data_IF_037288212376
#
_entry.id   IF_037288212376
#
_cell.length_a   1.000
_cell.length_b   1.000
_cell.length_c   1.000
_cell.angle_alpha   90.00
_cell.angle_beta   90.00
_cell.angle_gamma   90.00
#
_symmetry.space_group_name_H-M   'P 1'
#
loop_
_entity.id
_entity.type
_entity.pdbx_description
1 polymer ?
#
# COMPACT_ATOMS: atom_id res chain seq x y z
N UNK A 1 -12.77 -24.50 22.31
CA UNK A 1 -11.14 -24.12 21.77
C UNK A 1 -10.39 -25.37 22.12
N UNK A 2 -9.86 -26.86 21.34
CA UNK A 2 -8.36 -27.43 22.44
C UNK A 2 -7.41 -26.91 21.91
N UNK A 3 -6.72 -26.68 23.21
CA UNK A 3 -5.56 -26.23 23.06
C UNK A 3 -4.29 -26.86 22.26
N UNK A 4 -3.57 -26.55 22.11
CA UNK A 4 -1.80 -27.25 21.73
C UNK A 4 -1.49 -28.54 22.64
N UNK A 5 -1.70 -29.72 22.13
CA UNK A 5 -1.17 -30.66 23.32
C UNK A 5 0.29 -30.59 23.99
N UNK A 6 1.24 -30.23 23.29
CA UNK A 6 2.61 -29.95 24.26
C UNK A 6 2.71 -27.82 23.69
N UNK A 7 2.54 -27.53 23.35
CA UNK A 7 3.05 -26.17 22.65
C UNK A 7 2.62 -24.85 23.80
N UNK A 8 3.39 -24.23 24.25
CA UNK A 8 3.33 -23.13 25.47
C UNK A 8 2.82 -21.71 24.99
N UNK A 9 2.79 -21.15 26.23
CA UNK A 9 2.08 -19.74 25.96
C UNK A 9 1.70 -19.15 24.31
N UNK A 10 0.49 -19.91 23.90
CA UNK A 10 -0.60 -19.52 22.91
C UNK A 10 -1.35 -18.43 23.81
N UNK A 11 -1.60 -18.02 22.69
CA UNK A 11 -3.10 -16.59 23.49
C UNK A 11 -4.20 -17.29 21.94
N UNK A 12 -5.41 -17.97 22.66
CA UNK A 12 -6.49 -18.31 21.28
C UNK A 12 -7.89 -18.04 22.15
N UNK A 13 -8.12 -16.70 21.19
CA UNK A 13 -9.20 -16.30 21.34
C UNK A 13 -10.70 -16.43 19.92
N UNK A 14 -11.94 -17.17 20.40
CA UNK A 14 -12.65 -17.19 18.91
C UNK A 14 -12.87 -19.01 18.97
N UNK A 15 -14.28 -18.75 18.39
CA UNK A 15 -14.87 -20.18 17.21
C UNK A 15 -13.59 -20.65 16.89
N UNK A 16 -13.50 -22.10 16.68
CA UNK A 16 -12.13 -22.91 16.22
C UNK A 16 -11.22 -22.29 16.11
N UNK A 17 -10.82 -20.75 16.59
CA UNK A 17 -9.15 -20.31 16.89
C UNK A 17 -7.98 -21.23 17.35
N UNK A 18 -6.93 -21.46 16.48
CA UNK A 18 -6.31 -22.51 16.60
C UNK A 18 -6.45 -24.17 16.07
N UNK A 19 -7.87 -23.89 15.43
CA UNK A 19 -8.76 -25.24 15.21
C UNK A 19 -8.61 -26.76 15.97
N UNK A 20 -9.16 -27.75 15.22
CA UNK A 20 -8.56 -28.61 16.09
C UNK A 20 -7.43 -29.64 16.21
N UNK A 21 -6.31 -29.50 15.13
CA UNK A 21 -5.07 -29.78 14.84
C UNK A 21 -3.83 -29.14 15.73
N UNK A 22 -3.96 -28.03 16.44
CA UNK A 22 -2.55 -27.48 16.89
C UNK A 22 -2.01 -28.81 17.71
N UNK A 23 -0.61 -28.76 17.64
CA UNK A 23 0.08 -30.26 18.40
C UNK A 23 1.49 -29.48 19.12
N UNK A 24 2.10 -28.60 18.88
CA UNK A 24 3.13 -28.80 19.45
C UNK A 24 3.60 -26.98 19.09
N UNK A 25 2.56 -26.06 18.08
CA UNK A 25 2.87 -24.92 18.22
C UNK A 25 3.02 -24.00 19.18
N UNK A 26 3.47 -22.92 19.57
CA UNK A 26 3.74 -22.01 20.78
C UNK A 26 4.03 -21.12 20.32
N UNK A 27 3.47 -20.08 21.06
CA UNK A 27 4.29 -18.69 21.04
C UNK A 27 3.28 -17.86 20.02
N UNK A 28 1.80 -18.49 19.86
CA UNK A 28 0.90 -17.63 18.83
C UNK A 28 -0.39 -16.96 19.76
N UNK A 29 -0.41 -16.02 18.58
CA UNK A 29 -1.71 -15.23 19.04
C UNK A 29 -2.71 -15.25 18.12
N UNK A 30 -3.98 -16.11 18.37
CA UNK A 30 -4.66 -16.26 17.25
C UNK A 30 -6.03 -15.74 17.76
N UNK A 31 -6.54 -14.75 17.37
CA UNK A 31 -8.11 -14.23 17.81
C UNK A 31 -9.05 -13.96 16.55
N UNK A 32 -10.15 -14.55 16.86
CA UNK A 32 -11.34 -14.73 15.67
C UNK A 32 -11.72 -15.94 15.49
N UNK A 33 -12.82 -15.69 14.55
CA UNK A 33 -13.04 -17.07 14.18
C UNK A 33 -12.59 -17.89 13.35
N UNK A 34 -12.07 -19.30 13.29
CA UNK A 34 -11.34 -20.12 12.52
C UNK A 34 -9.37 -19.33 12.34
N UNK A 35 -9.41 -18.34 13.75
CA UNK A 35 -7.95 -17.57 13.19
C UNK A 35 -6.94 -19.07 13.43
N UNK A 36 -5.98 -19.17 12.64
CA UNK A 36 -4.85 -19.85 12.79
C UNK A 36 -5.31 -21.43 12.30
N UNK A 37 -6.41 -21.83 12.06
CA UNK A 37 -7.62 -22.73 11.92
C UNK A 37 -7.17 -24.31 11.13
N UNK A 38 -5.45 -24.19 10.71
CA UNK A 38 -5.05 -25.02 10.17
C UNK A 38 -3.62 -25.23 10.90
N UNK A 39 -3.13 -24.13 12.03
CA UNK A 39 -2.15 -24.46 12.22
C UNK A 39 -1.71 -25.73 13.32
N UNK A 40 -0.64 -26.55 12.84
CA UNK A 40 -0.02 -27.60 13.78
C UNK A 40 1.02 -27.02 14.78
N UNK A 41 2.01 -27.11 14.11
CA UNK A 41 3.33 -27.30 14.72
C UNK A 41 4.37 -25.71 14.58
N UNK A 42 3.51 -24.59 13.84
CA UNK A 42 4.04 -23.59 13.78
C UNK A 42 3.96 -22.65 14.94
N UNK A 43 5.11 -22.02 14.67
CA UNK A 43 5.40 -20.78 16.37
C UNK A 43 5.49 -19.31 16.00
N UNK A 44 5.33 -18.47 16.71
CA UNK A 44 5.55 -17.15 16.91
C UNK A 44 4.78 -16.60 15.76
N UNK A 45 3.44 -16.52 15.57
CA UNK A 45 2.28 -16.33 14.77
C UNK A 45 1.52 -16.14 15.25
N UNK A 46 1.06 -14.58 15.03
CA UNK A 46 0.14 -13.44 14.98
C UNK A 46 -1.11 -13.69 14.31
N UNK A 47 -1.97 -14.23 14.28
CA UNK A 47 -3.57 -13.84 13.44
C UNK A 47 -4.61 -13.57 13.59
N UNK A 48 -5.02 -12.48 13.36
CA UNK A 48 -6.35 -11.81 14.29
C UNK A 48 -7.12 -11.23 12.80
N UNK A 49 -8.22 -12.15 13.00
CA UNK A 49 -9.65 -11.83 12.36
C UNK A 49 -10.17 -12.90 11.76
N UNK A 50 -11.45 -13.17 11.59
CA UNK A 50 -11.88 -14.37 10.55
C UNK A 50 -11.24 -15.18 9.41
N UNK A 51 -10.77 -16.51 9.59
CA UNK A 51 -10.14 -16.68 8.88
C UNK A 51 -8.56 -16.30 8.77
N UNK A 52 -7.97 -15.53 9.82
CA UNK A 52 -6.48 -14.96 9.38
C UNK A 52 -5.79 -16.27 9.78
N UNK A 53 -4.57 -16.43 9.43
CA UNK A 53 -3.96 -17.38 9.13
C UNK A 53 -4.20 -18.47 9.03
N UNK A 54 -5.42 -18.99 8.02
CA UNK A 54 -5.70 -20.18 8.19
C UNK A 54 -5.17 -21.34 7.29
N UNK A 55 -3.97 -20.57 6.34
CA UNK A 55 -3.30 -21.65 5.33
C UNK A 55 -1.90 -21.82 5.88
N UNK A 56 -1.46 -21.58 7.01
CA UNK A 56 -0.13 -21.97 7.97
C UNK A 56 -0.34 -23.04 8.41
N UNK A 57 0.12 -24.15 8.31
CA UNK A 57 0.40 -25.33 8.82
C UNK A 57 1.52 -25.73 10.49
N UNK A 58 2.69 -25.33 9.53
CA UNK A 58 3.71 -25.69 9.96
C UNK A 58 4.40 -24.17 9.99
N UNK A 59 3.98 -23.11 9.39
CA UNK A 59 4.95 -21.85 8.93
C UNK A 59 4.75 -20.95 10.22
N UNK A 60 6.08 -20.26 10.49
CA UNK A 60 6.44 -19.29 11.79
C UNK A 60 6.46 -17.90 11.68
N UNK A 61 6.71 -17.54 12.81
CA UNK A 61 7.37 -16.17 12.85
C UNK A 61 5.95 -15.08 11.41
N UNK A 62 4.83 -15.62 11.59
CA UNK A 62 4.19 -14.36 10.46
C UNK A 62 2.81 -14.07 11.29
N UNK A 63 2.61 -12.92 11.18
CA UNK A 63 1.53 -11.88 10.90
C UNK A 63 0.69 -11.69 9.90
N UNK A 64 -0.77 -12.30 10.19
CA UNK A 64 -1.36 -12.01 9.71
C UNK A 64 -2.88 -11.06 10.12
N UNK A 65 -2.95 -9.60 9.65
CA UNK A 65 -4.36 -9.08 10.01
C UNK A 65 -5.22 -8.38 9.39
N UNK A 66 -6.97 -9.51 9.70
CA UNK A 66 -7.66 -8.74 8.57
C UNK A 66 -8.74 -9.96 8.42
N UNK A 67 -9.46 -9.84 8.10
CA UNK A 67 -10.29 -11.03 7.45
C UNK A 67 -9.93 -11.60 6.24
N UNK A 68 -9.42 -12.85 6.73
CA UNK A 68 -8.92 -13.73 5.46
C UNK A 68 -7.09 -13.21 4.93
N UNK A 69 -6.48 -12.70 5.78
CA UNK A 69 -5.78 -12.31 5.35
C UNK A 69 -4.47 -13.72 6.17
N UNK A 70 -4.26 -14.38 4.77
CA UNK A 70 -3.42 -15.69 4.60
C UNK A 70 -1.98 -15.53 4.03
N UNK A 71 -1.10 -16.34 4.93
CA UNK A 71 0.06 -16.79 4.32
C UNK A 71 0.13 -17.79 2.90
N UNK A 72 1.24 -17.03 1.69
CA UNK A 72 0.91 -18.27 0.86
C UNK A 72 1.32 -19.33 0.97
N UNK A 73 1.53 -19.89 1.89
CA UNK A 73 1.47 -21.04 1.61
C UNK A 73 1.60 -22.01 3.69
N UNK A 74 1.74 -23.34 3.55
CA UNK A 74 1.27 -24.04 4.47
C UNK A 74 2.69 -23.70 5.58
N UNK A 75 3.96 -23.75 5.20
CA UNK A 75 5.20 -23.82 5.93
C UNK A 75 5.69 -22.29 5.48
N UNK A 76 4.53 -21.41 5.23
CA UNK A 76 5.12 -19.85 5.17
C UNK A 76 5.64 -19.04 6.59
N UNK A 77 7.00 -18.90 6.10
CA UNK A 77 7.98 -17.89 6.99
C UNK A 77 8.22 -16.46 7.38
N UNK A 78 8.37 -15.61 7.79
CA UNK A 78 8.52 -14.38 7.81
C UNK A 78 7.52 -13.29 7.26
N UNK A 79 6.58 -13.69 7.04
CA UNK A 79 5.60 -12.73 6.23
C UNK A 79 4.60 -11.84 6.80
N UNK A 80 4.50 -11.07 6.53
CA UNK A 80 3.87 -9.67 7.27
C UNK A 80 2.31 -9.21 6.29
N UNK A 81 1.55 -9.75 6.40
CA UNK A 81 -0.17 -9.42 6.19
C UNK A 81 -1.22 -8.21 6.32
N UNK A 82 -1.30 -7.35 6.11
CA UNK A 82 -2.41 -6.48 6.28
C UNK A 82 -3.19 -6.47 5.27
N UNK A 83 -4.40 -6.83 5.74
CA UNK A 83 -5.25 -6.72 5.05
C UNK A 83 -6.62 -7.44 4.60
N UNK A 84 -7.37 -7.13 3.99
CA UNK A 84 -8.30 -8.69 3.59
C UNK A 84 -9.05 -9.30 2.23
N UNK A 85 -9.51 -10.22 2.28
CA UNK A 85 -9.88 -10.72 1.19
C UNK A 85 -11.54 -10.28 0.58
N UNK A 86 -11.83 -10.66 -0.09
CA UNK A 86 -13.11 -10.21 -0.60
C UNK A 86 -14.24 -11.15 -0.55
N UNK A 87 -15.05 -11.73 0.41
CA UNK A 87 -16.24 -12.17 0.68
C UNK A 87 -15.37 -13.92 0.43
N UNK A 88 -15.37 -14.65 -0.48
CA UNK A 88 -15.00 -15.96 -0.88
C UNK A 88 -13.67 -16.01 -1.00
N UNK A 89 -13.07 -15.03 -1.49
CA UNK A 89 -11.37 -14.50 -2.21
C UNK A 89 -10.71 -14.97 -0.76
N UNK A 90 -9.44 -15.26 -0.89
CA UNK A 90 -8.40 -14.75 0.30
C UNK A 90 -7.53 -13.74 0.08
N UNK A 91 -7.15 -12.99 0.62
CA UNK A 91 -5.70 -11.84 0.84
C UNK A 91 -4.14 -12.53 0.97
N UNK A 92 -3.43 -13.07 -0.20
CA UNK A 92 -2.85 -14.26 -0.32
C UNK A 92 -1.25 -13.74 -0.09
N UNK A 93 -0.63 -13.91 0.93
CA UNK A 93 0.72 -13.60 0.36
C UNK A 93 1.94 -13.80 -0.78
N UNK A 94 2.87 -12.75 -0.56
CA UNK A 94 3.54 -12.85 -1.75
C UNK A 94 4.47 -13.93 -1.78
N UNK A 95 4.87 -14.84 -0.84
CA UNK A 95 5.94 -15.25 -0.61
C UNK A 95 6.92 -15.03 0.93
N UNK A 96 8.03 -16.06 1.32
CA UNK A 96 8.47 -15.87 2.35
C UNK A 96 9.59 -14.62 2.14
N UNK A 97 9.31 -14.20 3.84
CA UNK A 97 10.23 -12.57 3.61
C UNK A 97 9.46 -11.41 3.05
N UNK A 98 8.10 -11.66 3.25
CA UNK A 98 7.36 -10.82 2.35
C UNK A 98 6.34 -9.92 3.23
N UNK A 99 6.26 -8.58 2.81
CA UNK A 99 5.10 -8.01 3.63
C UNK A 99 4.17 -7.69 2.26
N UNK A 100 2.82 -7.89 2.73
CA UNK A 100 1.91 -7.29 2.02
C UNK A 100 0.91 -6.05 2.76
N UNK A 101 0.42 -5.41 2.38
CA UNK A 101 -0.70 -4.46 3.07
C UNK A 101 -1.73 -3.86 1.73
N UNK A 102 -3.05 -4.18 1.99
CA UNK A 102 -3.96 -3.59 1.12
C UNK A 102 -5.31 -4.88 1.16
N UNK A 103 -5.44 -4.89 0.34
CA UNK A 103 -6.44 -5.93 -0.15
C UNK A 103 -6.33 -6.81 -1.95
N UNK A 104 -6.99 -7.95 -1.71
CA UNK A 104 -6.87 -9.17 -2.74
C UNK A 104 -6.53 -8.37 -4.17
N UNK A 105 -7.07 -7.36 -4.39
CA UNK A 105 -6.96 -6.57 -5.76
C UNK A 105 -6.54 -5.42 -5.86
N UNK A 106 -5.47 -4.53 -4.74
CA UNK A 106 -5.07 -4.19 -4.74
C UNK A 106 -4.22 -3.59 -3.31
N UNK A 107 -3.12 -4.06 -3.49
CA UNK A 107 -2.12 -4.29 -2.42
C UNK A 107 -0.78 -3.61 -2.90
N UNK A 108 -0.18 -2.81 -1.64
CA UNK A 108 1.45 -2.88 -2.17
C UNK A 108 2.01 -4.03 -1.53
N UNK A 109 3.48 -4.45 -2.16
CA UNK A 109 4.06 -5.81 -1.16
C UNK A 109 5.52 -5.16 -1.79
N UNK A 110 6.43 -5.84 -0.81
CA UNK A 110 8.26 -5.94 -0.51
C UNK A 110 8.11 -7.39 -0.21
N UNK A 111 9.57 -7.85 -1.03
CA UNK A 111 10.14 -8.89 -0.60
C UNK A 111 11.79 -8.47 0.04
N UNK A 112 11.42 -8.52 1.67
CA UNK A 112 13.07 -7.95 2.63
C UNK A 112 13.69 -9.10 2.16
N UNK A 113 14.47 -9.88 1.60
CA UNK A 113 15.27 -10.90 0.80
C UNK A 113 15.85 -10.20 -0.55
N UNK A 114 15.05 -9.85 -1.37
CA UNK A 114 15.42 -9.29 -2.69
C UNK A 114 15.56 -7.76 -3.06
N UNK A 115 14.88 -6.38 -2.63
CA UNK A 115 15.14 -5.28 -2.83
C UNK A 115 14.31 -5.21 -1.28
N UNK A 116 14.71 -3.35 -1.42
CA UNK A 116 13.78 -2.68 -0.19
C UNK A 116 13.06 -1.53 -1.22
N UNK A 117 12.25 -1.50 -2.16
CA UNK A 117 11.68 -1.17 -2.64
C UNK A 117 10.21 -1.52 -2.77
N UNK A 118 8.92 -0.70 -2.36
CA UNK A 118 7.79 -1.60 -2.73
C UNK A 118 7.32 -1.74 -4.27
N UNK A 119 6.64 -3.05 -4.61
CA UNK A 119 6.28 -3.45 -5.76
C UNK A 119 5.06 -3.34 -5.60
N UNK A 120 4.24 -2.05 -7.11
CA UNK A 120 3.12 -2.41 -7.41
C UNK A 120 2.72 -3.44 -8.50
N UNK A 121 1.68 -4.19 -8.21
CA UNK A 121 1.21 -5.26 -9.46
C UNK A 121 0.74 -4.82 -10.64
N UNK A 122 1.84 -5.05 -11.55
CA UNK A 122 1.41 -4.46 -12.72
C UNK A 122 1.14 -5.56 -14.20
N UNK A 123 0.79 -6.74 -13.80
CA UNK A 123 0.58 -8.10 -15.05
C UNK A 123 -0.42 -7.42 -15.81
N UNK A 124 -0.40 -7.99 -17.16
CA UNK A 124 -1.15 -7.84 -18.48
C UNK A 124 -2.31 -8.05 -17.84
N UNK A 125 -2.35 -9.26 -17.54
CA UNK A 125 -3.93 -10.23 -16.89
C UNK A 125 -4.71 -9.30 -15.35
N UNK A 126 -4.42 -8.06 -15.14
CA UNK A 126 -5.12 -7.26 -14.65
C UNK A 126 -5.50 -6.13 -15.15
N UNK A 127 -5.45 -5.93 -16.17
CA UNK A 127 -5.25 -4.71 -16.99
C UNK A 127 -6.56 -4.54 -18.08
N UNK A 128 -7.39 -3.60 -18.17
CA UNK A 128 -8.45 -3.84 -19.25
C UNK A 128 -8.05 -2.24 -20.27
N UNK A 129 -8.57 -2.23 -21.41
CA UNK A 129 -8.75 -0.92 -22.04
C UNK A 129 -6.98 -0.43 -21.83
N UNK A 130 -6.12 -1.11 -22.45
CA UNK A 130 -4.83 -0.57 -22.46
C UNK A 130 -4.81 0.13 -23.40
N UNK A 131 -3.90 1.57 -23.51
CA UNK A 131 -3.95 2.52 -24.49
C UNK A 131 -2.72 3.24 -24.46
N UNK A 132 -1.72 3.75 -25.74
CA UNK A 132 -0.60 4.67 -24.76
C UNK A 132 -1.09 5.93 -24.20
N UNK A 133 0.03 6.06 -23.53
CA UNK A 133 0.25 7.28 -22.95
C UNK A 133 -0.06 8.74 -23.96
N UNK A 134 -1.00 9.38 -23.85
CA UNK A 134 -0.83 10.49 -24.35
C UNK A 134 0.24 12.00 -23.18
N UNK A 135 0.13 12.09 -22.09
CA UNK A 135 0.43 13.04 -21.16
C UNK A 135 2.05 12.88 -21.27
N UNK A 136 2.52 13.83 -22.04
CA UNK A 136 4.09 13.86 -22.09
C UNK A 136 5.09 15.43 -21.88
N UNK A 137 5.74 15.52 -22.93
CA UNK A 137 6.46 17.02 -22.70
C UNK A 137 5.63 17.91 -22.60
N UNK A 138 4.42 18.32 -23.30
CA UNK A 138 3.53 19.71 -22.91
C UNK A 138 3.14 19.55 -21.26
N UNK A 139 2.59 18.35 -20.84
CA UNK A 139 2.35 18.73 -19.26
C UNK A 139 3.42 19.17 -18.61
N UNK A 140 4.55 18.22 -18.61
CA UNK A 140 5.53 17.99 -17.96
C UNK A 140 6.45 19.53 -18.12
N UNK A 141 6.20 20.41 -19.13
CA UNK A 141 6.76 21.68 -19.41
C UNK A 141 5.83 22.56 -18.47
N UNK A 142 4.72 22.65 -18.27
CA UNK A 142 3.56 23.25 -17.69
C UNK A 142 3.55 22.88 -16.43
N UNK A 143 4.45 22.15 -15.22
CA UNK A 143 4.41 22.19 -14.37
C UNK A 143 5.23 23.01 -13.76
N UNK A 144 5.40 24.13 -12.36
CA UNK A 144 5.92 24.31 -11.50
C UNK A 144 6.83 23.30 -10.45
N UNK A 145 8.19 23.23 -10.36
CA UNK A 145 8.34 22.70 -9.14
C UNK A 145 8.85 23.92 -7.95
N UNK A 146 8.83 23.14 -7.08
CA UNK A 146 8.97 24.59 -5.90
C UNK A 146 9.35 23.83 -4.98
N UNK A 147 10.00 24.47 -4.12
CA UNK A 147 10.72 24.69 -2.98
C UNK A 147 10.13 25.31 -1.61
N UNK A 148 9.60 24.33 -0.68
CA UNK A 148 8.92 24.51 0.36
C UNK A 148 9.43 24.42 1.62
N UNK A 149 8.51 24.64 2.69
CA UNK A 149 9.04 23.89 3.90
C UNK A 149 6.87 24.01 5.01
N UNK A 150 6.92 23.12 5.46
CA UNK A 150 6.05 22.60 6.26
C UNK A 150 5.36 24.25 7.45
N UNK A 151 4.05 24.76 7.48
CA UNK A 151 3.66 25.74 8.34
C UNK A 151 3.21 24.76 9.70
N UNK A 152 3.62 25.39 10.54
CA UNK A 152 3.30 24.91 11.75
C UNK A 152 1.43 25.37 11.99
N UNK A 153 0.89 24.24 12.65
CA UNK A 153 -0.37 24.03 12.89
C UNK A 153 -0.76 25.38 13.17
N UNK A 154 -0.47 26.53 13.99
CA UNK A 154 -1.16 27.82 14.06
C UNK A 154 -0.87 28.70 12.79
N UNK A 155 -0.13 28.47 11.95
CA UNK A 155 -0.07 28.75 10.37
C UNK A 155 -0.80 28.46 9.39
N UNK A 156 -1.61 27.40 9.65
CA UNK A 156 -2.75 26.55 8.93
C UNK A 156 -3.82 27.92 8.55
N UNK A 157 -4.52 27.40 8.13
CA UNK A 157 -6.27 28.44 7.64
C UNK A 157 -7.13 27.61 8.94
N UNK A 158 -7.62 28.91 9.64
CA UNK A 158 -8.22 28.27 10.82
C UNK A 158 -9.44 27.01 10.19
N UNK A 159 -10.01 26.92 8.96
CA UNK A 159 -10.80 26.25 8.51
C UNK A 159 -10.56 24.64 8.37
N UNK A 160 -9.47 24.57 8.61
CA UNK A 160 -8.76 23.30 8.52
C UNK A 160 -8.93 22.51 10.05
N UNK A 161 -9.37 21.60 9.71
CA UNK A 161 -8.72 20.49 11.17
C UNK A 161 -8.01 20.18 11.61
N UNK A 162 -6.88 20.32 10.98
CA UNK A 162 -5.28 20.33 11.23
C UNK A 162 -4.72 21.72 12.11
N UNK A 163 -5.70 23.06 11.84
CA UNK A 163 -5.05 23.83 12.51
C UNK A 163 -5.07 23.63 14.35
N UNK A 164 -4.55 24.21 15.09
CA UNK A 164 -4.10 24.38 15.97
C UNK A 164 -3.39 25.54 16.85
N UNK A 165 -3.97 26.41 17.11
CA UNK A 165 -2.80 27.67 17.46
C UNK A 165 -1.95 27.73 18.59
N UNK A 166 -2.25 26.67 19.55
CA UNK A 166 -1.24 26.30 20.37
C UNK A 166 0.13 25.88 19.72
N UNK A 167 -0.04 25.33 18.79
CA UNK A 167 1.23 24.34 17.67
C UNK A 167 1.73 25.48 17.31
N UNK A 168 2.87 26.30 17.59
CA UNK A 168 3.56 27.43 16.83
C UNK A 168 5.36 26.72 16.23
N UNK A 169 5.44 25.23 16.38
CA UNK A 169 6.38 24.86 15.89
C UNK A 169 5.92 23.83 14.96
N UNK A 170 6.48 24.05 13.42
CA UNK A 170 6.67 22.92 12.06
C UNK A 170 6.76 21.60 12.60
N UNK A 171 6.29 20.52 12.10
CA UNK A 171 6.98 19.27 12.45
C UNK A 171 8.63 19.21 11.71
N UNK A 172 9.12 19.83 10.56
CA UNK A 172 10.14 19.60 9.72
C UNK A 172 10.51 21.16 9.40
N UNK A 173 11.22 21.35 9.77
CA UNK A 173 11.90 22.82 9.27
C UNK A 173 12.90 22.69 7.89
N UNK A 174 13.09 21.10 7.39
CA UNK A 174 13.58 20.96 6.49
C UNK A 174 13.26 21.38 5.25
N UNK A 175 13.99 22.01 4.20
CA UNK A 175 13.53 22.31 2.77
C UNK A 175 13.14 21.50 2.23
N UNK A 176 11.85 21.04 1.60
CA UNK A 176 11.20 20.15 0.95
C UNK A 176 11.38 20.44 -0.59
N UNK A 177 11.17 20.07 -1.72
CA UNK A 177 10.58 19.71 -2.83
C UNK A 177 9.28 19.11 -3.56
N UNK A 178 9.25 19.69 -4.62
CA UNK A 178 7.81 18.96 -4.88
C UNK A 178 7.11 19.65 -5.56
N UNK A 179 5.41 19.60 -5.89
CA UNK A 179 4.69 20.68 -6.66
C UNK A 179 3.53 21.26 -5.73
N UNK A 180 2.29 22.28 -6.22
CA UNK A 180 1.58 22.25 -5.35
C UNK A 180 0.33 21.78 -6.27
N UNK A 181 -1.14 21.09 -5.49
CA UNK A 181 -1.86 20.06 -6.49
C UNK A 181 -2.27 20.75 -6.49
N UNK A 182 -2.87 22.30 -6.17
CA UNK A 182 -3.64 23.30 -7.18
C UNK A 182 -3.37 23.39 -8.40
N UNK A 183 -2.06 23.93 -8.44
CA UNK A 183 -1.54 24.21 -9.44
C UNK A 183 -1.10 22.91 -10.71
N UNK A 184 -1.11 21.73 -10.51
CA UNK A 184 -1.17 20.48 -10.82
C UNK A 184 -2.79 20.51 -11.65
N UNK A 185 -3.89 20.75 -10.91
CA UNK A 185 -5.43 20.29 -11.19
C UNK A 185 -5.41 21.57 -12.25
N UNK A 186 -4.88 22.66 -12.36
CA UNK A 186 -5.33 23.78 -13.01
C UNK A 186 -4.20 23.10 -14.49
N UNK A 187 -3.13 22.84 -14.61
CA UNK A 187 -2.60 21.94 -15.42
C UNK A 187 -2.99 21.05 -15.86
N UNK A 188 -4.03 20.52 -15.59
CA UNK A 188 -4.84 19.21 -15.80
C UNK A 188 -6.03 19.81 -16.99
N UNK A 189 -6.73 20.46 -16.41
CA UNK A 189 -7.66 21.15 -16.73
C UNK A 189 -7.79 21.91 -18.05
N UNK A 190 -6.49 22.56 -18.10
CA UNK A 190 -5.79 23.53 -19.08
C UNK A 190 -6.00 22.18 -20.66
N UNK A 191 -5.10 20.71 -20.17
CA UNK A 191 -4.68 19.86 -21.44
C UNK A 191 -5.78 19.16 -21.02
N UNK A 192 -6.86 19.26 -20.67
CA UNK A 192 -8.29 18.52 -20.97
C UNK A 192 -8.03 16.92 -20.16
N UNK A 193 -6.62 16.89 -19.19
CA UNK A 193 -6.15 15.39 -19.34
C UNK A 193 -6.79 15.08 -17.78
N UNK A 194 -7.77 15.92 -16.79
CA UNK A 194 -8.36 15.63 -15.66
C UNK A 194 -9.09 13.98 -15.31
N UNK A 195 -9.15 13.70 -16.04
CA UNK A 195 -9.66 12.22 -15.94
C UNK A 195 -8.93 11.29 -16.33
N UNK A 196 -7.41 11.23 -17.22
CA UNK A 196 -7.19 10.73 -17.29
C UNK A 196 -5.72 10.35 -16.56
N UNK A 197 -5.36 11.30 -15.84
CA UNK A 197 -3.97 11.21 -14.76
C UNK A 197 -4.33 11.22 -13.36
N UNK A 198 -3.98 10.06 -12.91
CA UNK A 198 -4.50 9.12 -11.58
C UNK A 198 -3.27 9.85 -10.38
N UNK A 199 -2.47 11.26 -11.03
CA UNK A 199 -1.49 11.41 -10.20
C UNK A 199 -2.01 12.59 -9.64
N UNK A 200 -3.27 12.95 -9.00
CA UNK A 200 -3.52 14.22 -7.95
C UNK A 200 -5.11 13.63 -8.26
N UNK A 201 -5.26 13.91 -6.63
CA UNK A 201 -6.37 13.65 -6.17
C UNK A 201 -7.04 14.85 -5.00
N UNK A 202 -8.22 14.34 -4.59
CA UNK A 202 -9.24 14.92 -3.82
C UNK A 202 -9.91 14.46 -2.64
N UNK A 203 -9.50 14.53 -1.91
CA UNK A 203 -10.60 13.70 -0.88
C UNK A 203 -11.96 15.07 -0.65
N UNK A 204 -12.69 14.50 -0.99
CA UNK A 204 -14.32 15.18 -0.71
C UNK A 204 -14.85 15.18 0.48
N UNK A 205 -14.11 13.96 0.86
CA UNK A 205 -14.89 13.75 2.68
C UNK A 205 -14.73 14.84 3.60
N UNK A 206 -13.28 15.18 3.33
CA UNK A 206 -12.63 16.16 4.05
C UNK A 206 -13.12 18.05 3.99
N UNK A 207 -13.34 18.82 5.24
CA UNK A 207 -13.71 19.63 5.21
C UNK A 207 -12.67 20.29 4.55
N UNK A 208 -13.04 21.44 3.13
CA UNK A 208 -12.46 22.08 2.12
C UNK A 208 -11.40 21.36 1.22
N UNK A 209 -12.00 19.98 1.02
CA UNK A 209 -11.12 19.52 -0.14
C UNK A 209 -10.12 19.30 -0.36
N UNK A 210 -9.27 18.65 0.85
CA UNK A 210 -8.05 18.40 0.58
C UNK A 210 -7.47 17.68 -0.45
N UNK A 211 -6.68 18.37 -1.58
CA UNK A 211 -6.05 18.34 -2.50
C UNK A 211 -4.94 17.49 -1.88
N UNK A 212 -4.49 16.31 -3.26
CA UNK A 212 -3.18 15.35 -3.16
C UNK A 212 -2.75 15.40 -4.15
N UNK A 213 -1.30 14.65 -4.00
CA UNK A 213 -0.20 14.29 -5.38
C UNK A 213 0.39 13.33 -4.85
N UNK A 214 0.10 12.47 -5.94
CA UNK A 214 1.26 10.96 -6.03
C UNK A 214 2.27 11.17 -6.98
N UNK A 215 3.34 11.68 -6.48
CA UNK A 215 4.84 12.12 -7.26
C UNK A 215 5.01 10.85 -7.65
N UNK A 216 4.85 9.38 -7.35
CA UNK A 216 5.26 8.37 -8.53
C UNK A 216 4.47 7.84 -10.03
N UNK A 217 3.58 8.38 -9.75
CA UNK A 217 2.66 8.77 -10.99
C UNK A 217 2.95 8.79 -12.25
N UNK A 218 3.76 10.57 -11.86
CA UNK A 218 4.80 11.52 -12.99
C UNK A 218 5.74 10.84 -13.48
N UNK A 219 5.94 9.48 -13.10
CA UNK A 219 7.16 9.24 -14.04
C UNK A 219 6.69 8.57 -15.38
N UNK A 220 5.43 8.08 -15.27
CA UNK A 220 5.12 7.47 -16.55
C UNK A 220 4.77 8.76 -17.31
N UNK A 221 4.06 9.90 -16.97
CA UNK A 221 4.53 11.49 -18.60
C UNK A 221 6.12 11.63 -18.70
N UNK A 222 7.03 11.42 -17.58
CA UNK A 222 8.04 11.92 -17.77
C UNK A 222 9.14 10.92 -18.62
N UNK A 223 8.86 9.53 -18.44
CA UNK A 223 8.81 8.82 -19.93
C UNK A 223 9.02 8.94 -21.21
N UNK A 224 7.58 9.21 -20.66
CA UNK A 224 6.95 10.03 -22.53
C UNK A 224 7.57 11.32 -23.27
N UNK A 225 7.72 12.17 -22.32
CA UNK A 225 8.57 13.81 -22.19
C UNK A 225 10.10 13.09 -22.98
N UNK A 226 10.74 11.91 -21.68
CA UNK A 226 11.79 11.61 -22.94
C UNK A 226 11.69 11.17 -23.95
N UNK A 227 11.52 10.58 -24.55
CA UNK A 227 10.25 9.76 -26.04
C UNK A 227 10.35 11.01 -26.58
N UNK A 228 9.34 11.84 -26.46
CA UNK A 228 9.57 12.87 -27.51
C UNK A 228 10.24 13.79 -28.02
N UNK A 229 11.15 13.89 -26.69
CA UNK A 229 12.08 15.09 -27.21
C UNK A 229 13.53 14.03 -27.68
N UNK A 230 13.57 12.60 -27.53
CA UNK A 230 14.16 12.24 -28.29
C UNK A 230 14.37 11.94 -29.81
N UNK A 231 12.80 11.95 -30.14
CA UNK A 231 12.36 11.90 -31.55
C UNK A 231 12.53 13.37 -32.10
N UNK A 232 12.26 14.60 -31.47
CA UNK A 232 12.66 15.95 -32.20
C UNK A 232 14.17 16.09 -32.41
N UNK A 233 15.00 15.89 -31.33
CA UNK A 233 16.27 15.65 -31.48
C UNK A 233 16.80 14.64 -32.53
N UNK A 234 16.56 13.27 -32.57
CA UNK A 234 16.03 13.00 -34.15
C UNK A 234 16.58 13.64 -35.41
N UNK A 235 15.11 14.01 -35.45
CA UNK A 235 14.45 14.43 -36.52
C UNK A 235 15.27 15.86 -37.35
N UNK A 236 16.02 16.55 -35.71
CA UNK A 236 16.67 17.98 -36.22
C UNK A 236 18.25 17.29 -36.55
N UNK A 237 18.68 16.21 -36.11
CA UNK A 237 20.04 16.03 -36.91
C UNK A 237 20.02 15.47 -37.80
N UNK A 238 19.04 14.65 -38.56
CA UNK A 238 18.73 14.32 -39.55
C UNK A 238 18.22 15.28 -40.53
N UNK A 239 18.50 16.34 -40.47
CA UNK A 239 18.46 17.87 -41.34
C UNK A 239 19.67 18.47 -41.63
#
# INVERSE_FOLDING_TARGET
TKGPTTGDSNTIIGADAGGGGMTSGACNALIGGSAGGNLTTGTLNIAIGHDAGGCATTGSCNISLGYKALTHSTGALNTIQIGMGDGINKFIGGGDNTVRIGKRTANICNNFASNATWVHASDLRYKKDIQDNTIGLDFINALRTVNYKWKAQSELDSSLNEYDSSKITADSVSLQHGLIAQEVKQVMDDQGVSLEFAGWSEDETHPNSKQGISEAMFVYPLIKAIQELTKRVKELEDK
#
